data_IF_404040100999
#
_entry.id   IF_404040100999
#
_cell.length_a   1.000
_cell.length_b   1.000
_cell.length_c   1.000
_cell.angle_alpha   90.00
_cell.angle_beta   90.00
_cell.angle_gamma   90.00
#
_symmetry.space_group_name_H-M   'P 1'
#
loop_
_entity.id
_entity.type
_entity.pdbx_description
1 polymer ?
#
# COMPACT_ATOMS: atom_id res chain seq x y z
N UNK A 1 7.91 -15.14 -6.42
CA UNK A 1 8.89 -15.75 -5.12
C UNK A 1 9.77 -14.58 -4.89
N UNK A 2 10.29 -14.19 -3.52
CA UNK A 2 11.06 -13.03 -3.17
C UNK A 2 12.21 -13.30 -2.46
N UNK A 3 13.38 -13.81 -2.99
CA UNK A 3 14.49 -14.55 -2.14
C UNK A 3 15.30 -13.16 -2.31
N UNK A 4 15.51 -13.12 -0.27
CA UNK A 4 16.52 -11.74 -0.16
C UNK A 4 17.86 -12.34 -0.95
N UNK A 5 18.42 -12.19 -2.24
CA UNK A 5 19.48 -12.66 -2.17
C UNK A 5 20.82 -11.89 -2.43
N UNK A 6 20.96 -11.01 -1.39
CA UNK A 6 22.00 -9.90 -0.40
C UNK A 6 21.37 -9.85 0.64
N UNK A 7 21.90 -9.47 1.60
CA UNK A 7 21.74 -8.82 2.99
C UNK A 7 20.83 -7.39 2.77
N UNK A 8 19.52 -7.30 3.07
CA UNK A 8 18.62 -6.16 2.79
C UNK A 8 18.13 -5.56 4.07
N UNK A 9 18.06 -4.50 4.47
CA UNK A 9 17.86 -3.77 5.35
C UNK A 9 16.64 -2.83 5.24
N UNK A 10 15.03 -3.60 5.46
CA UNK A 10 13.80 -3.13 5.78
C UNK A 10 13.57 -2.18 6.83
N UNK A 11 13.85 -0.76 5.99
CA UNK A 11 12.98 0.23 6.71
C UNK A 11 11.55 0.13 7.28
N UNK A 12 11.28 0.46 8.14
CA UNK A 12 9.72 0.43 8.90
C UNK A 12 8.89 1.55 9.03
N UNK A 13 8.25 2.36 8.66
CA UNK A 13 7.87 3.64 9.26
C UNK A 13 6.46 3.51 9.47
N UNK A 14 6.47 4.22 11.14
CA UNK A 14 5.35 4.08 11.81
C UNK A 14 5.40 5.23 12.14
N UNK A 15 3.66 4.98 12.21
CA UNK A 15 3.11 6.72 12.70
C UNK A 15 1.88 6.77 13.72
N UNK A 16 1.93 7.32 14.45
CA UNK A 16 1.20 7.65 15.94
C UNK A 16 -0.38 8.03 15.57
N UNK A 17 -1.28 7.95 15.90
CA UNK A 17 -1.32 7.37 17.75
C UNK A 17 -1.24 5.64 17.22
N UNK A 18 -0.19 5.38 18.44
CA UNK A 18 -0.47 3.73 18.39
C UNK A 18 0.78 2.99 20.00
N UNK A 19 0.40 2.05 20.67
CA UNK A 19 0.71 1.28 21.58
C UNK A 19 1.90 0.78 21.53
N UNK A 20 2.60 0.67 20.22
CA UNK A 20 3.92 0.55 19.98
C UNK A 20 3.75 -1.37 19.47
N UNK A 21 4.73 -1.48 19.19
CA UNK A 21 4.68 -3.08 18.01
C UNK A 21 5.79 -3.38 18.10
N UNK A 22 6.06 -4.56 18.22
CA UNK A 22 7.08 -5.33 17.84
C UNK A 22 7.00 -6.25 16.20
N UNK A 23 8.10 -6.00 15.31
CA UNK A 23 8.33 -6.58 14.15
C UNK A 23 9.68 -7.70 14.50
N UNK A 24 9.02 -9.07 14.05
CA UNK A 24 10.13 -10.11 13.60
C UNK A 24 9.98 -10.42 12.29
N UNK A 25 10.88 -11.07 11.90
CA UNK A 25 10.99 -12.04 10.13
C UNK A 25 12.53 -12.41 11.06
N UNK A 26 11.74 -13.78 11.18
CA UNK A 26 12.80 -15.11 11.29
C UNK A 26 13.76 -14.45 12.82
N UNK A 27 15.54 -14.38 12.62
CA UNK A 27 15.68 -13.95 13.86
C UNK A 27 16.08 -12.54 13.96
N UNK A 28 15.48 -11.83 13.44
CA UNK A 28 15.75 -10.23 12.75
C UNK A 28 14.35 -9.82 13.68
N UNK A 29 14.55 -8.98 14.44
CA UNK A 29 13.23 -7.92 15.32
C UNK A 29 14.06 -6.76 15.84
N UNK A 30 12.70 -5.63 15.40
CA UNK A 30 12.81 -4.33 15.67
C UNK A 30 11.64 -3.78 16.88
N UNK A 31 11.65 -3.08 17.45
CA UNK A 31 10.69 -2.56 18.55
C UNK A 31 10.25 -1.08 18.22
N UNK A 32 9.16 -1.10 17.78
CA UNK A 32 8.68 0.86 17.84
C UNK A 32 8.21 0.61 19.08
N UNK A 33 8.01 1.80 19.89
CA UNK A 33 7.87 2.36 21.19
C UNK A 33 6.69 3.45 20.90
N UNK A 34 5.75 3.08 21.64
CA UNK A 34 4.25 3.95 21.28
C UNK A 34 4.66 5.18 20.97
N UNK A 35 3.47 6.08 20.03
CA UNK A 35 4.07 7.18 19.61
C UNK A 35 2.47 8.14 19.93
N UNK A 36 2.93 9.37 20.05
CA UNK A 36 1.43 9.73 19.96
C UNK A 36 1.24 10.10 18.81
N UNK A 37 -0.31 11.19 18.70
CA UNK A 37 -0.37 11.77 17.59
C UNK A 37 0.15 12.59 16.38
N UNK A 38 0.38 12.34 15.69
CA UNK A 38 1.98 13.66 14.63
C UNK A 38 3.28 12.54 14.96
N UNK A 39 3.49 12.03 15.52
CA UNK A 39 4.96 11.27 15.87
C UNK A 39 5.25 10.44 14.98
N UNK A 40 6.22 10.08 14.36
CA UNK A 40 7.02 9.29 13.33
C UNK A 40 7.80 8.64 14.12
N UNK A 41 8.28 7.37 13.76
CA UNK A 41 9.84 6.76 13.82
C UNK A 41 9.94 5.50 13.05
N UNK A 42 11.12 5.22 12.63
CA UNK A 42 11.62 4.45 11.51
C UNK A 42 12.35 3.35 12.00
N UNK A 43 12.57 2.45 11.77
CA UNK A 43 13.44 1.40 12.28
C UNK A 43 13.65 0.83 11.35
N UNK A 44 14.65 -0.35 11.73
CA UNK A 44 15.74 -1.11 10.45
C UNK A 44 15.55 -2.04 10.38
N UNK A 45 14.83 -3.31 9.90
CA UNK A 45 15.60 -4.86 10.24
C UNK A 45 16.06 -5.26 9.08
N UNK A 46 17.36 -5.67 9.54
CA UNK A 46 18.25 -6.40 8.99
C UNK A 46 17.63 -7.57 8.35
N UNK A 47 17.75 -8.26 7.23
CA UNK A 47 17.32 -9.44 6.54
C UNK A 47 18.18 -10.31 6.18
N UNK A 48 19.06 -11.61 6.60
CA UNK A 48 20.27 -11.92 6.10
C UNK A 48 19.68 -12.39 4.42
N UNK A 49 20.49 -13.27 4.18
CA UNK A 49 20.72 -13.55 2.51
C UNK A 49 19.69 -14.79 2.74
N UNK A 50 19.78 -15.24 1.97
CA UNK A 50 18.23 -16.56 1.57
C UNK A 50 17.10 -16.93 2.58
N UNK A 51 17.08 -15.92 3.14
CA UNK A 51 15.73 -15.56 3.98
C UNK A 51 14.49 -15.02 3.01
N UNK A 52 13.07 -15.74 3.38
CA UNK A 52 11.88 -15.53 3.50
C UNK A 52 11.25 -14.47 4.09
N UNK A 53 11.34 -13.88 3.82
CA UNK A 53 10.48 -13.07 4.99
C UNK A 53 9.50 -12.68 5.51
N UNK A 54 9.25 -13.56 6.62
CA UNK A 54 7.97 -13.51 7.07
C UNK A 54 7.58 -12.34 7.92
N UNK A 55 7.21 -11.48 8.31
CA UNK A 55 6.52 -10.55 9.21
C UNK A 55 5.71 -11.25 9.95
N UNK A 56 5.83 -11.06 11.31
CA UNK A 56 5.16 -11.36 12.51
C UNK A 56 4.74 -9.79 13.02
N UNK A 57 3.88 -9.56 13.47
CA UNK A 57 3.39 -8.10 13.66
C UNK A 57 2.37 -8.11 15.40
N UNK A 58 3.23 -8.09 16.35
CA UNK A 58 2.98 -7.97 17.73
C UNK A 58 2.31 -6.42 18.52
N UNK A 59 1.47 -6.33 18.91
CA UNK A 59 1.33 -5.05 19.79
C UNK A 59 2.45 -5.25 20.74
N UNK A 60 2.44 -3.95 22.01
CA UNK A 60 3.30 -4.35 22.79
C UNK A 60 2.69 -5.25 24.07
N UNK A 61 1.32 -5.46 24.07
CA UNK A 61 -0.04 -5.26 24.67
C UNK A 61 0.11 -7.33 24.63
N UNK A 62 0.49 -7.98 22.99
CA UNK A 62 0.40 -9.06 23.01
C UNK A 62 -0.41 -9.25 22.30
N UNK A 63 -1.11 -8.36 21.43
CA UNK A 63 -2.33 -8.70 20.40
C UNK A 63 -1.63 -8.17 18.89
N UNK A 64 -2.46 -9.27 18.35
CA UNK A 64 -2.10 -9.35 16.91
C UNK A 64 -1.80 -7.81 15.96
N UNK A 65 -0.79 -7.45 15.60
CA UNK A 65 -1.10 -6.13 14.88
C UNK A 65 -1.31 -7.10 13.56
N UNK A 66 -1.90 -5.83 12.28
CA UNK A 66 -2.09 -5.98 10.67
C UNK A 66 -1.07 -4.75 10.42
N UNK A 67 -0.66 -5.41 9.09
CA UNK A 67 0.11 -4.96 8.31
C UNK A 67 -0.76 -3.96 7.29
N UNK A 68 -0.90 -2.80 6.92
CA UNK A 68 -1.41 -2.12 5.98
C UNK A 68 -0.65 -2.39 4.66
N UNK A 69 0.65 -2.60 4.35
CA UNK A 69 1.44 -3.13 3.67
C UNK A 69 2.57 -4.50 3.49
N UNK A 70 1.97 -5.36 2.90
CA UNK A 70 2.61 -6.83 2.75
C UNK A 70 3.65 -6.78 1.66
N UNK A 71 4.78 -6.28 2.14
CA UNK A 71 5.92 -5.97 0.84
C UNK A 71 6.23 -7.09 -0.05
N UNK A 72 6.16 -8.33 0.52
CA UNK A 72 6.64 -9.74 -0.14
C UNK A 72 5.30 -10.76 -0.51
N UNK A 73 4.11 -10.52 -1.17
CA UNK A 73 2.77 -11.32 -1.47
C UNK A 73 3.72 -11.51 -3.04
N UNK A 74 3.55 -12.99 -3.01
CA UNK A 74 4.00 -12.97 -4.82
C UNK A 74 2.65 -13.12 -5.87
N UNK A 75 3.12 -12.81 -7.05
CA UNK A 75 1.78 -12.06 -7.92
C UNK A 75 1.40 -13.36 -7.93
N UNK A 76 -0.09 -13.43 -8.35
CA UNK A 76 -0.85 -14.53 -8.30
C UNK A 76 -1.00 -14.64 -9.99
N UNK A 77 -0.77 -15.59 -10.75
CA UNK A 77 -1.17 -16.05 -11.95
C UNK A 77 -2.36 -15.66 -12.65
N UNK A 78 -2.36 -14.60 -13.62
CA UNK A 78 -3.58 -14.24 -14.04
C UNK A 78 -3.87 -12.89 -14.40
N UNK A 79 -3.27 -12.18 -13.17
CA UNK A 79 -3.94 -10.78 -12.60
C UNK A 79 -3.11 -9.84 -13.85
N UNK A 80 -4.65 -9.18 -14.29
CA UNK A 80 -4.03 -7.80 -15.01
C UNK A 80 -3.21 -6.77 -14.56
N UNK A 81 -2.20 -6.63 -14.71
CA UNK A 81 -1.20 -5.50 -14.70
C UNK A 81 -1.76 -4.32 -15.18
N UNK A 82 -1.23 -2.98 -14.48
CA UNK A 82 -1.65 -1.76 -15.51
C UNK A 82 -0.74 -0.70 -14.85
N UNK A 83 0.09 -0.76 -15.84
CA UNK A 83 1.56 0.09 -15.80
C UNK A 83 1.46 1.53 -15.45
N UNK A 84 1.84 2.70 -14.69
CA UNK A 84 2.00 3.65 -14.61
C UNK A 84 3.36 3.72 -15.46
N UNK A 85 3.75 4.28 -16.34
CA UNK A 85 4.94 5.02 -17.02
C UNK A 85 6.37 4.42 -16.33
N UNK A 86 6.28 3.01 -16.46
CA UNK A 86 7.01 1.84 -15.88
C UNK A 86 7.60 1.84 -14.79
N UNK A 87 7.12 2.90 -13.41
CA UNK A 87 7.65 2.97 -12.30
C UNK A 87 6.45 2.39 -11.46
N UNK A 88 5.27 2.49 -11.10
CA UNK A 88 4.56 1.74 -10.22
C UNK A 88 3.40 0.82 -11.04
N UNK A 89 3.26 -0.29 -10.79
CA UNK A 89 2.49 -1.35 -11.74
C UNK A 89 0.74 -1.53 -10.79
N UNK A 90 -0.12 -1.18 -10.92
CA UNK A 90 -1.86 -1.75 -9.71
C UNK A 90 -1.92 -3.06 -10.38
N UNK A 91 -1.69 -3.98 -9.38
CA UNK A 91 -1.57 -5.34 -9.34
C UNK A 91 -2.99 -5.75 -8.87
N UNK A 92 -4.02 -5.23 -8.42
CA UNK A 92 -5.45 -6.08 -7.88
C UNK A 92 -5.87 -4.53 -7.23
N UNK A 93 -7.18 -4.74 -8.18
CA UNK A 93 -8.32 -3.84 -7.46
C UNK A 93 -9.45 -4.45 -6.53
N UNK A 94 -9.87 -3.94 -5.06
CA UNK A 94 -10.81 -4.56 -4.50
C UNK A 94 -11.89 -3.72 -3.90
N UNK A 95 -13.31 -3.73 -3.88
CA UNK A 95 -14.36 -3.19 -3.10
C UNK A 95 -14.45 -3.43 -2.00
N UNK A 96 -14.30 -3.26 -0.90
CA UNK A 96 -14.19 -3.25 0.24
C UNK A 96 -15.62 -2.52 0.81
N UNK A 97 -16.58 -3.12 2.63
CA UNK A 97 -17.32 -1.61 3.09
C UNK A 97 -16.46 -1.80 4.51
N UNK A 98 -16.12 -0.75 4.83
CA UNK A 98 -15.72 -0.82 6.67
C UNK A 98 -16.73 0.29 7.02
N UNK A 99 -17.39 -0.07 8.44
CA UNK A 99 -18.38 0.78 8.89
C UNK A 99 -19.46 1.36 8.21
N UNK A 100 -19.53 0.20 6.92
CA UNK A 100 -20.77 0.76 6.13
C UNK A 100 -20.15 1.95 4.85
N UNK A 101 -19.38 2.35 5.13
CA UNK A 101 -18.19 3.22 4.15
C UNK A 101 -17.70 2.63 2.87
N UNK A 102 -17.96 2.84 1.68
CA UNK A 102 -16.92 1.85 0.88
C UNK A 102 -15.44 2.23 0.88
N UNK A 103 -14.65 1.12 0.46
CA UNK A 103 -13.07 1.46 0.85
C UNK A 103 -12.49 0.50 -0.60
N UNK A 104 -11.53 1.23 -1.60
CA UNK A 104 -11.45 0.88 -2.85
C UNK A 104 -9.75 0.23 -2.21
N UNK A 105 -9.44 -0.63 -2.29
CA UNK A 105 -7.93 -0.94 -1.80
C UNK A 105 -7.62 -1.89 -3.16
N UNK A 106 -6.78 -0.65 -3.29
CA UNK A 106 -5.35 -0.18 -4.95
C UNK A 106 -4.20 -1.51 -3.98
N UNK A 107 -3.54 -2.33 -5.05
CA UNK A 107 -2.50 -3.01 -4.81
C UNK A 107 -1.22 -2.78 -5.71
N UNK A 108 -0.34 -2.04 -5.29
CA UNK A 108 0.58 -1.99 -5.75
C UNK A 108 1.69 -2.48 -6.08
N UNK A 109 2.84 -2.37 -6.96
CA UNK A 109 4.28 -2.68 -7.16
C UNK A 109 5.03 -1.85 -8.00
N UNK A 110 6.12 -1.68 -7.15
CA UNK A 110 7.13 -0.74 -8.13
C UNK A 110 8.40 -1.84 -8.76
N UNK A 111 7.49 -1.08 -10.35
CA UNK A 111 8.68 -1.82 -11.00
C UNK A 111 10.11 -2.13 -11.14
N UNK A 112 10.24 -0.35 -11.12
CA UNK A 112 11.70 -0.19 -10.54
C UNK A 112 12.10 0.56 -9.11
N UNK A 113 13.24 0.86 -8.76
CA UNK A 113 13.52 1.55 -7.70
C UNK A 113 12.51 2.74 -7.93
N UNK A 114 11.65 3.41 -7.27
CA UNK A 114 11.28 4.72 -7.39
C UNK A 114 12.10 5.97 -6.60
N UNK A 115 12.57 6.92 -7.87
CA UNK A 115 13.30 8.43 -7.40
C UNK A 115 12.31 9.69 -7.21
N UNK A 116 11.14 9.42 -7.56
CA UNK A 116 10.37 10.61 -6.96
C UNK A 116 9.37 9.89 -6.51
N UNK A 117 8.75 10.90 -5.72
CA UNK A 117 7.20 10.99 -5.07
C UNK A 117 6.18 10.79 -5.61
N UNK A 118 5.43 9.94 -5.59
CA UNK A 118 3.90 9.85 -6.17
C UNK A 118 2.79 9.85 -5.16
N UNK A 119 1.75 10.48 -5.96
CA UNK A 119 0.57 10.46 -5.09
C UNK A 119 -0.58 9.65 -6.56
N UNK A 120 -1.60 9.23 -5.43
CA UNK A 120 -2.46 8.40 -6.14
C UNK A 120 -4.06 9.14 -6.18
N UNK A 121 -4.70 9.38 -7.13
CA UNK A 121 -6.02 9.43 -7.07
C UNK A 121 -7.32 8.46 -7.57
N UNK A 122 -7.76 8.20 -6.82
CA UNK A 122 -8.58 6.56 -7.09
C UNK A 122 -10.24 7.82 -7.16
N UNK A 123 -10.92 7.84 -8.32
CA UNK A 123 -12.66 8.39 -8.31
C UNK A 123 -13.66 7.08 -8.50
N UNK A 124 -14.61 7.25 -7.60
CA UNK A 124 -15.50 6.11 -7.67
C UNK A 124 -16.43 6.51 -8.51
N UNK A 125 -16.94 5.68 -9.48
CA UNK A 125 -17.96 5.69 -10.18
C UNK A 125 -18.91 4.46 -9.68
N UNK A 126 -20.47 4.57 -10.26
CA UNK A 126 -21.37 4.03 -10.97
C UNK A 126 -22.08 4.35 -12.12
N UNK A 127 -21.77 3.07 -13.18
CA UNK A 127 -22.09 3.74 -14.20
C UNK A 127 -21.06 4.89 -14.27
N UNK A 128 -21.50 5.82 -14.82
CA UNK A 128 -21.08 6.90 -15.73
C UNK A 128 -20.83 8.31 -14.46
N UNK A 129 -21.53 8.32 -12.76
CA UNK A 129 -21.65 8.85 -12.33
C UNK A 129 -20.65 8.91 -11.41
N UNK A 130 -20.21 9.87 -11.04
CA UNK A 130 -19.07 10.22 -10.00
C UNK A 130 -19.68 10.14 -8.73
N UNK A 131 -19.17 9.24 -8.12
CA UNK A 131 -19.79 9.23 -6.29
C UNK A 131 -18.60 10.02 -5.69
N UNK A 132 -17.61 9.98 -5.84
CA UNK A 132 -16.65 10.79 -5.17
C UNK A 132 -14.93 10.22 -5.64
N UNK A 133 -14.16 10.95 -4.45
CA UNK A 133 -12.65 11.06 -5.28
C UNK A 133 -11.82 11.16 -3.80
N UNK A 134 -10.89 10.08 -3.70
CA UNK A 134 -9.73 10.32 -2.74
C UNK A 134 -8.44 10.56 -3.21
N UNK A 135 -7.89 11.29 -3.10
CA UNK A 135 -6.63 11.70 -3.42
C UNK A 135 -5.27 11.72 -2.65
N UNK A 136 -3.98 10.97 -2.47
CA UNK A 136 -3.51 11.14 -1.09
C UNK A 136 -2.24 9.70 -1.85
N UNK A 137 -0.93 10.33 -1.04
CA UNK A 137 -0.14 9.02 -1.13
C UNK A 137 -0.38 8.08 -0.37
N UNK A 138 -0.42 6.62 -1.60
CA UNK A 138 -0.23 5.25 -0.90
C UNK A 138 0.36 5.11 0.41
N UNK A 139 -1.11 4.02 0.74
CA UNK A 139 -0.75 3.20 2.33
C UNK A 139 -1.05 4.60 2.87
N UNK A 140 -1.88 5.16 2.84
CA UNK A 140 -2.59 6.89 3.73
C UNK A 140 -1.62 7.26 4.22
N UNK A 141 -0.56 8.02 2.96
CA UNK A 141 0.71 8.35 3.35
C UNK A 141 1.49 8.02 4.70
N UNK A 142 1.32 6.73 4.78
CA UNK A 142 2.70 6.14 5.31
C UNK A 142 4.03 5.84 5.40
N UNK A 143 3.56 5.38 3.63
CA UNK A 143 4.63 4.70 3.23
C UNK A 143 4.63 5.54 2.38
N UNK A 144 5.58 6.48 2.03
CA UNK A 144 6.30 7.40 0.49
C UNK A 144 6.74 6.66 -0.41
N UNK A 145 5.81 6.46 -1.54
CA UNK A 145 6.54 5.90 -2.73
C UNK A 145 8.39 5.88 -3.11
N UNK A 146 8.96 6.82 -2.57
CA UNK A 146 10.45 7.12 -2.08
C UNK A 146 11.07 5.69 -1.50
N UNK A 147 9.89 5.27 -0.58
CA UNK A 147 10.78 3.92 0.44
C UNK A 147 10.49 2.91 -0.09
N UNK A 148 9.97 2.76 -1.73
CA UNK A 148 9.72 1.18 -2.35
C UNK A 148 11.16 1.24 -2.75
N UNK A 149 11.96 0.72 -1.88
CA UNK A 149 13.23 0.35 -2.53
C UNK A 149 13.61 -0.98 -3.16
N UNK A 150 12.37 -1.53 -3.07
CA UNK A 150 12.58 -3.34 -3.16
C UNK A 150 11.77 -3.36 -4.39
N UNK A 151 12.18 -3.56 -5.86
CA UNK A 151 11.76 -3.83 -6.96
C UNK A 151 10.72 -4.99 -6.45
N UNK A 152 9.79 -5.17 -6.87
CA UNK A 152 8.16 -6.00 -6.76
C UNK A 152 7.71 -6.41 -5.15
N UNK A 153 8.08 -5.22 -4.73
CA UNK A 153 7.37 -4.92 -2.94
C UNK A 153 5.96 -4.89 -3.32
N UNK A 154 4.86 -5.29 -2.44
CA UNK A 154 3.36 -5.11 -2.72
C UNK A 154 3.16 -4.35 -1.49
N UNK A 155 2.64 -3.32 -2.31
CA UNK A 155 1.86 -2.09 -1.50
C UNK A 155 0.00 -2.10 -1.07
N UNK A 156 -0.28 -1.66 -0.51
CA UNK A 156 -1.88 -2.00 -0.20
C UNK A 156 -2.13 -0.47 0.22
N UNK A 157 -3.04 -0.20 -0.82
CA UNK A 157 -3.29 1.22 -0.49
C UNK A 157 -4.86 1.40 -0.52
N UNK A 158 -5.49 1.40 0.68
CA UNK A 158 -6.91 1.91 1.27
C UNK A 158 -7.32 3.47 0.67
N UNK A 159 -8.29 3.38 -0.27
CA UNK A 159 -8.80 4.87 -0.50
C UNK A 159 -10.26 4.58 0.43
N UNK A 160 -10.35 5.20 1.64
CA UNK A 160 -11.86 5.20 1.34
C UNK A 160 -12.92 6.50 1.32
N UNK A 161 -14.08 6.15 0.72
CA UNK A 161 -14.88 7.37 0.39
C UNK A 161 -16.20 7.79 1.31
N UNK A 162 -17.10 8.86 1.17
CA UNK A 162 -17.94 8.89 1.96
C UNK A 162 -19.12 7.85 1.59
N UNK A 163 -20.23 7.67 2.68
CA UNK A 163 -21.08 6.51 2.53
C UNK A 163 -21.81 7.21 0.94
N UNK A 164 -22.75 6.07 0.17
CA UNK A 164 -23.09 6.48 -0.79
C UNK A 164 -24.35 4.99 -1.08
N UNK A 165 -25.37 5.74 -1.09
CA UNK A 165 -26.76 4.85 -1.55
C UNK A 165 -26.44 4.21 -3.03
N UNK A 166 -25.89 4.42 -3.86
CA UNK A 166 -25.37 4.15 -5.42
C UNK A 166 -24.29 2.89 -4.97
N UNK A 167 -24.72 1.75 -5.78
CA UNK A 167 -23.60 0.61 -5.65
C UNK A 167 -22.34 1.40 -6.84
N UNK A 168 -20.70 1.44 -6.36
CA UNK A 168 -19.86 1.74 -6.94
C UNK A 168 -19.79 0.37 -8.30
N UNK A 169 -19.64 0.73 -9.36
CA UNK A 169 -18.96 -0.40 -10.34
C UNK A 169 -18.08 -0.18 -11.04
N UNK A 170 -16.94 1.25 -10.93
CA UNK A 170 -16.03 1.43 -11.31
C UNK A 170 -15.00 1.81 -10.88
N UNK A 171 -13.96 2.47 -10.80
CA UNK A 171 -12.88 2.93 -10.28
C UNK A 171 -11.58 3.99 -11.33
N UNK A 172 -11.67 5.08 -11.51
CA UNK A 172 -10.82 5.66 -12.41
C UNK A 172 -9.83 5.93 -11.20
N UNK A 173 -8.29 5.41 -11.94
CA UNK A 173 -6.85 5.68 -11.06
C UNK A 173 -6.46 5.91 -11.75
N UNK A 174 -5.16 7.33 -11.08
CA UNK A 174 -4.29 8.16 -12.26
C UNK A 174 -3.25 8.41 -10.88
N UNK A 175 -1.63 8.23 -11.58
CA UNK A 175 -0.94 8.50 -10.29
C UNK A 175 0.08 9.54 -11.11
N UNK A 176 0.47 10.45 -10.36
CA UNK A 176 1.01 11.86 -10.34
C UNK A 176 2.18 12.27 -9.34
N UNK A 177 3.31 12.38 -9.80
CA UNK A 177 4.43 13.31 -9.46
C UNK A 177 4.14 13.89 -8.08
N UNK A 178 3.81 14.17 -6.87
CA UNK A 178 3.70 14.65 -5.62
C UNK A 178 3.43 16.11 -5.71
N UNK A 179 4.89 16.82 -5.82
CA UNK A 179 5.07 17.80 -6.17
C UNK A 179 5.01 18.47 -7.30
N UNK A 180 5.34 18.04 -8.50
CA UNK A 180 4.75 18.85 -9.80
C UNK A 180 3.77 18.44 -10.16
N UNK A 181 2.69 17.89 -9.67
CA UNK A 181 1.17 17.38 -9.97
C UNK A 181 1.55 17.19 -11.82
N UNK A 182 2.69 16.55 -12.42
CA UNK A 182 2.94 15.58 -13.74
C UNK A 182 1.93 13.93 -13.57
N UNK A 183 1.72 13.90 -14.41
CA UNK A 183 0.77 12.77 -14.60
C UNK A 183 1.86 11.59 -14.61
N UNK A 184 1.56 10.46 -14.13
CA UNK A 184 2.60 9.51 -14.56
C UNK A 184 2.07 8.12 -15.03
N UNK A 185 2.11 8.23 -16.59
CA UNK A 185 0.93 7.16 -17.70
C UNK A 185 -0.15 8.05 -17.82
N UNK A 186 -1.01 7.32 -18.21
CA UNK A 186 -2.64 6.95 -18.36
C UNK A 186 -3.38 6.95 -17.27
N UNK A 187 -4.64 7.89 -16.82
CA UNK A 187 -5.66 7.23 -16.05
C UNK A 187 -6.15 6.09 -16.44
N UNK A 188 -6.28 4.88 -15.94
CA UNK A 188 -6.91 3.41 -16.19
C UNK A 188 -8.22 3.52 -15.08
N UNK A 189 -9.52 3.07 -15.98
CA UNK A 189 -10.76 2.76 -15.40
C UNK A 189 -11.03 1.08 -15.15
N UNK A 190 -10.85 1.19 -13.90
CA UNK A 190 -11.36 -0.79 -13.39
C UNK A 190 -13.08 -1.01 -13.52
N UNK A 191 -13.49 -1.92 -13.92
CA UNK A 191 -14.07 -2.49 -13.43
C UNK A 191 -14.44 -2.84 -12.06
N UNK A 192 -15.23 -2.46 -10.73
CA UNK A 192 -15.18 -3.47 -9.32
C UNK A 192 -16.01 -4.54 -9.26
N UNK A 193 -15.68 -5.67 -9.98
CA UNK A 193 -16.45 -6.65 -9.37
C UNK A 193 -17.26 -6.93 -8.07
N UNK A 194 -18.47 -7.35 -8.12
CA UNK A 194 -19.37 -8.09 -6.88
C UNK A 194 -18.18 -8.96 -6.03
N UNK A 195 -17.34 -8.40 -4.95
CA UNK A 195 -17.12 -9.20 -4.18
C UNK A 195 -18.63 -10.12 -3.53
N UNK A 196 -18.32 -11.93 -4.10
CA UNK A 196 -19.28 -12.87 -3.65
C UNK A 196 -19.44 -13.06 -2.07
#
# INVERSE_FOLDING_TARGET
DYDVRQEATLYLHWCGPGRGLNVQSGDAHAVVGPLKLGQRQTVALRLPEGVRPTFTLTRLDGTAAHLLAAPFAPAAPGQTYIPFDGAMVLTDVALTRRAGQPVVELRWRAARPLVEDYAVSARLLAGDSFLGMHDMQPALSTLPTLKWVVTGARVTDPHPFAPTAEQPTGVTVAVYERFRLTPVGDAATIALSRSR
#
